data_IF_354028460714
#
_entry.id   IF_354028460714
#
_cell.length_a   1.000
_cell.length_b   1.000
_cell.length_c   1.000
_cell.angle_alpha   90.00
_cell.angle_beta   90.00
_cell.angle_gamma   90.00
#
_symmetry.space_group_name_H-M   'P 1'
#
loop_
_entity.id
_entity.type
_entity.pdbx_description
1 polymer ?
#
# COMPACT_ATOMS: atom_id res chain seq x y z
N UNK A 1 -28.01 -1.24 4.20
CA UNK A 1 -28.30 0.27 3.50
C UNK A 1 -29.22 0.70 4.81
N UNK A 2 -28.51 1.86 5.08
CA UNK A 2 -29.32 2.90 6.23
C UNK A 2 -29.39 4.09 5.83
N UNK A 3 -30.34 4.23 6.17
CA UNK A 3 -30.69 6.32 6.04
C UNK A 3 -30.49 6.82 7.64
N UNK A 4 -29.40 7.96 6.89
CA UNK A 4 -29.31 8.37 8.12
C UNK A 4 -29.64 9.98 8.26
N UNK A 5 -29.40 10.61 9.32
CA UNK A 5 -29.99 12.13 9.15
C UNK A 5 -28.18 12.68 9.21
N UNK A 6 -28.14 14.31 8.17
CA UNK A 6 -27.23 14.67 7.76
C UNK A 6 -26.37 15.19 8.92
N UNK A 7 -27.12 15.84 10.18
CA UNK A 7 -27.11 16.55 11.02
C UNK A 7 -26.29 15.93 12.39
N UNK A 8 -26.49 14.83 12.57
CA UNK A 8 -25.80 14.06 13.58
C UNK A 8 -25.09 12.47 13.29
N UNK A 9 -26.03 11.59 12.28
CA UNK A 9 -25.66 10.68 11.35
C UNK A 9 -26.62 9.69 12.24
N UNK A 10 -27.20 10.25 13.21
CA UNK A 10 -28.79 9.42 13.58
C UNK A 10 -29.44 8.37 12.53
N UNK A 11 -29.71 7.46 12.82
CA UNK A 11 -30.15 6.23 11.99
C UNK A 11 -31.71 6.37 11.87
N UNK A 12 -32.36 6.86 10.90
CA UNK A 12 -33.76 6.81 10.50
C UNK A 12 -35.03 5.63 9.90
N UNK A 13 -33.86 4.98 9.00
CA UNK A 13 -34.45 3.49 8.77
C UNK A 13 -33.20 2.32 7.92
N UNK A 14 -33.68 1.27 8.26
CA UNK A 14 -32.89 0.27 7.65
C UNK A 14 -33.84 0.06 6.14
N UNK A 15 -32.54 0.28 5.17
CA UNK A 15 -33.47 0.04 4.01
C UNK A 15 -33.16 -0.90 3.03
N UNK A 16 -31.94 -2.00 3.69
CA UNK A 16 -31.89 -3.12 3.70
C UNK A 16 -30.54 -3.69 3.90
N UNK A 17 -30.21 -5.13 3.60
CA UNK A 17 -29.11 -5.60 4.07
C UNK A 17 -28.67 -6.30 2.99
N UNK A 18 -27.25 -6.79 2.94
CA UNK A 18 -26.64 -7.47 1.52
C UNK A 18 -26.82 -8.97 2.56
N UNK A 19 -27.18 -9.84 1.67
CA UNK A 19 -26.88 -11.40 2.21
C UNK A 19 -25.83 -12.02 2.05
N UNK A 20 -25.30 -12.34 2.67
CA UNK A 20 -24.09 -12.74 3.01
C UNK A 20 -23.45 -14.03 3.83
N UNK A 21 -24.65 -15.14 3.57
CA UNK A 21 -24.69 -16.39 4.44
C UNK A 21 -24.36 -17.77 4.21
N UNK A 22 -24.53 -17.48 2.27
CA UNK A 22 -23.57 -18.58 1.81
C UNK A 22 -22.18 -18.37 1.52
N UNK A 23 -21.89 -16.75 1.82
CA UNK A 23 -20.19 -17.38 1.85
C UNK A 23 -19.83 -16.95 3.33
N UNK A 24 -20.40 -16.46 4.16
CA UNK A 24 -19.77 -17.05 5.32
C UNK A 24 -20.31 -18.29 5.61
N UNK A 25 -20.96 -18.96 5.58
CA UNK A 25 -20.95 -20.90 5.49
C UNK A 25 -20.17 -21.72 5.01
N UNK A 26 -19.58 -21.21 3.50
CA UNK A 26 -18.14 -20.98 3.30
C UNK A 26 -16.77 -20.93 3.82
N UNK A 27 -16.84 -20.43 5.07
CA UNK A 27 -16.12 -19.74 5.54
C UNK A 27 -15.30 -18.53 5.62
N UNK A 28 -16.19 -17.55 4.41
CA UNK A 28 -15.76 -16.20 4.33
C UNK A 28 -16.16 -15.68 5.46
N UNK A 29 -14.77 -14.35 5.87
CA UNK A 29 -14.47 -13.59 6.97
C UNK A 29 -14.65 -11.96 6.60
N UNK A 30 -15.85 -10.88 6.81
CA UNK A 30 -15.45 -9.96 6.55
C UNK A 30 -14.10 -8.90 6.98
N UNK A 31 -13.58 -8.39 5.98
CA UNK A 31 -12.72 -7.35 6.38
C UNK A 31 -12.25 -6.62 8.10
N UNK A 32 -11.63 -7.20 8.96
CA UNK A 32 -11.62 -6.95 10.30
C UNK A 32 -11.08 -4.96 10.33
N UNK A 33 -12.07 -3.81 11.32
CA UNK A 33 -10.93 -3.36 11.15
C UNK A 33 -10.28 -2.96 12.24
N UNK A 34 -9.32 -2.32 12.04
CA UNK A 34 -8.41 -2.03 13.77
C UNK A 34 -7.66 -0.50 13.73
N UNK A 35 -7.61 -0.18 14.60
CA UNK A 35 -7.13 1.26 14.73
C UNK A 35 -5.62 1.31 15.69
N UNK A 36 -4.64 1.93 15.38
CA UNK A 36 -3.59 2.17 16.41
C UNK A 36 -2.90 3.53 16.47
N UNK A 37 -2.53 4.24 17.13
CA UNK A 37 -2.03 5.09 17.11
C UNK A 37 -0.52 5.50 16.06
N UNK A 38 -0.53 6.75 15.70
CA UNK A 38 0.60 7.06 14.86
C UNK A 38 1.67 6.73 15.55
N UNK A 39 2.53 7.58 14.78
CA UNK A 39 4.25 7.14 15.14
C UNK A 39 4.41 8.12 16.65
N UNK A 40 3.78 9.39 16.64
CA UNK A 40 3.84 10.21 17.20
C UNK A 40 2.93 10.20 18.84
N UNK A 41 1.89 9.12 18.29
CA UNK A 41 0.65 8.94 19.49
C UNK A 41 -0.68 9.56 19.38
N UNK A 42 -0.36 10.84 18.16
CA UNK A 42 -1.07 11.88 18.10
C UNK A 42 -2.58 11.54 17.43
N UNK A 43 -2.12 11.20 15.95
CA UNK A 43 -3.74 10.73 15.48
C UNK A 43 -4.41 8.71 15.15
N UNK A 44 -5.28 8.57 15.30
CA UNK A 44 -5.59 7.34 14.75
C UNK A 44 -5.23 6.84 13.59
N UNK A 45 -4.73 5.65 12.87
CA UNK A 45 -4.44 5.22 12.01
C UNK A 45 -5.21 4.09 12.05
N UNK A 46 -6.37 4.46 10.97
CA UNK A 46 -7.01 3.06 10.48
C UNK A 46 -6.73 2.25 9.89
N UNK A 47 -6.67 1.09 9.75
CA UNK A 47 -6.72 -0.24 8.53
C UNK A 47 -7.57 -1.11 8.71
N UNK A 48 -7.65 -1.95 7.67
CA UNK A 48 -8.51 -3.39 7.40
C UNK A 48 -7.34 -4.86 7.58
N UNK A 49 -7.88 -5.30 8.03
CA UNK A 49 -6.91 -6.65 8.21
C UNK A 49 -8.09 -8.38 7.53
N UNK A 50 -7.13 -8.48 7.06
CA UNK A 50 -8.03 -9.90 6.13
C UNK A 50 -7.50 -10.90 6.80
N UNK A 51 -8.00 -12.71 7.34
CA UNK A 51 -7.41 -14.00 7.99
C UNK A 51 -6.95 -14.16 6.55
N UNK A 52 -6.30 -15.16 6.57
CA UNK A 52 -5.82 -16.37 5.57
C UNK A 52 -6.98 -17.15 5.52
N UNK A 53 -7.16 -18.11 4.47
CA UNK A 53 -8.82 -18.75 4.10
C UNK A 53 -8.09 -20.29 3.57
N UNK A 54 -8.36 -21.00 4.19
CA UNK A 54 -8.92 -21.46 5.72
C UNK A 54 -8.28 -20.75 6.77
N UNK A 55 -8.49 -20.25 7.95
CA UNK A 55 -7.60 -19.73 9.00
C UNK A 55 -7.62 -21.29 10.40
N UNK A 56 -6.32 -21.45 10.43
CA UNK A 56 -6.25 -22.10 11.49
C UNK A 56 -5.35 -21.46 12.20
N UNK A 57 -6.26 -21.35 13.73
CA UNK A 57 -5.72 -20.57 14.76
C UNK A 57 -4.05 -21.04 15.68
N UNK A 58 -3.53 -22.43 15.05
CA UNK A 58 -2.40 -22.80 15.77
C UNK A 58 -1.09 -22.42 14.94
N UNK A 59 -1.98 -21.63 13.82
CA UNK A 59 -0.51 -21.38 12.43
C UNK A 59 -0.50 -20.15 13.08
N UNK A 60 1.29 -19.80 12.35
CA UNK A 60 1.72 -18.48 11.77
C UNK A 60 1.54 -18.20 10.79
N UNK A 61 0.97 -17.04 10.16
CA UNK A 61 1.04 -16.52 8.81
C UNK A 61 1.74 -15.36 8.18
N UNK A 62 2.21 -15.30 7.15
CA UNK A 62 2.95 -14.54 7.01
C UNK A 62 1.74 -13.07 6.66
N UNK A 63 2.05 -11.88 6.53
CA UNK A 63 1.73 -10.95 6.55
C UNK A 63 2.31 -10.30 5.11
N UNK A 64 0.89 -10.06 4.22
CA UNK A 64 1.03 -8.70 3.25
C UNK A 64 0.47 -7.66 3.21
N UNK A 65 1.16 -6.34 3.04
CA UNK A 65 0.52 -5.19 3.10
C UNK A 65 -0.11 -4.94 1.27
N UNK A 66 -1.40 -4.67 1.30
CA UNK A 66 -1.59 -3.49 0.07
C UNK A 66 -1.49 -2.52 0.28
N UNK A 67 -0.63 -1.44 -0.63
CA UNK A 67 -0.53 0.11 -0.18
C UNK A 67 -0.91 0.64 -1.78
N UNK A 68 -1.65 1.66 -1.18
CA UNK A 68 -1.90 2.76 -1.92
C UNK A 68 -2.11 4.18 -1.09
N UNK A 69 -1.06 4.61 -1.14
CA UNK A 69 -0.83 5.83 0.16
C UNK A 69 -0.66 7.05 -0.83
N UNK A 70 -0.83 7.44 -2.34
CA UNK A 70 -1.69 8.97 -2.88
C UNK A 70 -1.81 9.64 -1.87
N UNK A 71 -1.10 10.97 -1.72
CA UNK A 71 -2.19 12.34 -1.05
C UNK A 71 -3.82 12.64 -1.82
N UNK A 72 -4.17 12.14 -2.81
CA UNK A 72 -5.25 12.39 -3.56
C UNK A 72 -6.72 11.58 -3.01
N UNK A 73 -6.46 10.57 -2.10
CA UNK A 73 -7.41 10.18 -1.15
C UNK A 73 -7.03 9.30 -0.06
N UNK A 74 -7.71 8.66 0.42
CA UNK A 74 -7.66 7.73 1.76
C UNK A 74 -8.22 5.70 0.98
N UNK A 75 -8.11 4.99 1.06
CA UNK A 75 -7.68 4.04 0.58
C UNK A 75 -8.43 2.91 1.01
N UNK A 76 -8.54 2.60 2.59
CA UNK A 76 -9.02 2.14 4.10
C UNK A 76 -10.46 1.47 3.20
N UNK A 77 -10.91 0.73 2.56
CA UNK A 77 -12.28 0.08 2.42
C UNK A 77 -13.54 0.95 3.28
N UNK A 78 -14.46 1.91 2.90
CA UNK A 78 -15.37 2.73 3.38
C UNK A 78 -16.95 1.93 3.08
N UNK A 79 -16.73 0.76 2.02
CA UNK A 79 -18.07 0.44 1.94
C UNK A 79 -18.19 -0.97 1.87
N UNK A 80 -19.15 -1.70 2.34
CA UNK A 80 -19.25 -3.02 1.88
C UNK A 80 -18.89 -3.61 0.50
N UNK A 81 -18.05 -4.34 0.39
CA UNK A 81 -17.41 -5.14 -0.83
C UNK A 81 -17.06 -6.64 -0.51
N UNK A 82 -18.33 -7.36 -0.87
CA UNK A 82 -17.87 -8.97 -0.83
C UNK A 82 -16.61 -9.27 -1.86
N UNK A 83 -16.19 -8.57 -2.76
CA UNK A 83 -15.16 -9.29 -3.71
C UNK A 83 -14.03 -8.12 -3.39
N UNK A 84 -13.10 -8.24 -3.55
CA UNK A 84 -12.00 -7.28 -3.53
C UNK A 84 -10.76 -8.55 -3.70
N UNK A 85 -10.35 -8.89 -5.07
CA UNK A 85 -8.84 -9.78 -5.42
C UNK A 85 -7.51 -9.12 -4.65
N UNK A 86 -7.29 -7.96 -4.38
CA UNK A 86 -5.84 -7.76 -4.21
C UNK A 86 -6.32 -8.25 -1.95
N UNK A 87 -7.35 -8.41 -1.95
CA UNK A 87 -7.52 -9.15 -0.51
C UNK A 87 -7.66 -10.34 -0.71
N UNK A 88 -8.41 -10.95 -1.52
CA UNK A 88 -8.78 -11.98 -1.36
C UNK A 88 -7.60 -13.28 -1.81
N UNK A 89 -7.34 -12.96 -3.21
CA UNK A 89 -6.29 -13.61 -3.76
C UNK A 89 -5.01 -13.91 -2.44
N UNK A 90 -4.11 -13.20 -2.18
CA UNK A 90 -3.54 -13.44 -1.17
C UNK A 90 -3.55 -14.17 0.24
N UNK A 91 -4.81 -13.79 0.85
CA UNK A 91 -5.82 -14.38 1.79
C UNK A 91 -5.47 -16.04 1.47
N UNK A 92 -6.33 -16.50 0.28
CA UNK A 92 -6.30 -17.75 -0.60
C UNK A 92 -4.88 -18.09 -0.32
N UNK A 93 -3.53 -17.62 -0.40
CA UNK A 93 -2.52 -18.22 -0.53
C UNK A 93 -1.76 -18.10 0.83
N UNK A 94 -2.55 -18.10 1.77
CA UNK A 94 -2.43 -18.10 3.56
C UNK A 94 -1.34 -17.41 4.00
N UNK A 95 -1.78 -15.71 3.17
CA UNK A 95 -1.53 -14.33 4.03
C UNK A 95 -2.26 -13.65 4.99
N UNK A 96 -2.05 -13.50 5.83
CA UNK A 96 -3.14 -11.83 6.44
C UNK A 96 -2.46 -11.34 5.25
N UNK A 97 -3.62 -10.37 4.96
CA UNK A 97 -3.67 -9.31 4.04
C UNK A 97 -4.17 -7.97 4.79
N UNK A 98 -3.78 -6.70 4.56
CA UNK A 98 -3.56 -5.77 5.71
C UNK A 98 -3.60 -4.47 4.57
N UNK A 99 -4.44 -3.49 4.71
CA UNK A 99 -4.44 -2.17 4.00
C UNK A 99 -4.73 -1.12 4.98
N UNK A 100 -4.00 -0.14 4.98
CA UNK A 100 -3.39 0.67 6.11
C UNK A 100 -3.77 2.43 5.68
N UNK A 101 -4.03 3.34 5.74
CA UNK A 101 -4.05 4.52 5.84
C UNK A 101 -3.05 5.58 7.05
N UNK A 102 -2.00 5.56 6.37
CA UNK A 102 -1.06 6.16 7.03
C UNK A 102 -1.13 7.80 6.64
N UNK A 103 -0.35 8.35 7.91
CA UNK A 103 -0.21 10.05 7.61
C UNK A 103 0.07 10.13 6.28
N UNK A 104 -0.33 11.41 5.81
CA UNK A 104 -0.30 12.12 4.08
C UNK A 104 -1.69 11.77 3.24
N UNK A 105 -2.03 10.71 3.65
CA UNK A 105 -3.46 10.19 3.19
C UNK A 105 -4.56 10.99 3.08
N UNK A 106 -5.67 11.83 2.56
CA UNK A 106 -6.64 12.10 2.42
C UNK A 106 -7.82 12.28 3.81
N UNK A 107 -8.30 13.06 3.66
CA UNK A 107 -9.55 12.74 4.34
C UNK A 107 -9.57 13.42 6.20
N UNK A 108 -8.68 13.36 6.89
CA UNK A 108 -8.10 13.41 7.69
C UNK A 108 -7.36 14.46 8.55
N UNK A 109 -7.88 15.82 8.17
CA UNK A 109 -7.76 17.29 7.96
C UNK A 109 -6.12 17.58 7.98
N UNK A 110 -5.82 18.38 7.73
CA UNK A 110 -4.87 19.38 6.90
C UNK A 110 -3.14 19.00 7.34
N UNK A 111 -3.15 18.77 9.10
CA UNK A 111 -1.50 18.45 9.50
C UNK A 111 -1.90 16.90 9.22
N UNK A 112 -2.45 15.86 9.40
CA UNK A 112 -2.26 14.50 8.78
C UNK A 112 -2.17 14.33 7.19
N UNK A 113 -2.92 14.93 6.41
CA UNK A 113 -2.30 15.02 4.86
C UNK A 113 -0.87 16.08 4.43
N UNK A 114 -0.47 16.88 5.54
CA UNK A 114 0.41 17.82 5.18
C UNK A 114 2.23 16.95 5.41
N UNK A 115 2.01 15.62 5.91
CA UNK A 115 2.77 14.72 5.97
C UNK A 115 3.45 14.15 4.60
N UNK A 116 2.65 14.36 3.64
CA UNK A 116 3.11 14.03 1.98
C UNK A 116 3.38 15.57 1.40
N UNK A 117 3.55 16.63 2.22
CA UNK A 117 4.07 17.69 0.95
C UNK A 117 5.85 17.40 1.39
N UNK A 118 5.74 18.09 -0.21
CA UNK A 118 7.84 17.52 -0.81
C UNK A 118 7.78 16.36 -0.31
N UNK A 119 7.26 15.70 0.67
CA UNK A 119 7.85 14.16 1.16
C UNK A 119 7.13 12.55 0.45
N UNK A 120 6.62 12.59 -0.74
CA UNK A 120 6.18 11.44 -0.66
C UNK A 120 6.69 10.28 -0.79
N UNK A 121 7.85 9.96 -1.10
CA UNK A 121 8.81 8.88 -0.01
C UNK A 121 8.57 8.36 1.40
N UNK A 122 7.78 9.16 2.36
CA UNK A 122 7.13 8.65 3.89
C UNK A 122 6.09 7.79 3.26
N UNK A 123 5.15 8.23 2.63
CA UNK A 123 4.03 7.33 2.37
C UNK A 123 3.57 6.63 3.95
N UNK A 124 3.79 7.47 4.99
CA UNK A 124 3.25 7.08 6.18
C UNK A 124 3.50 5.49 6.40
N UNK A 125 4.97 5.22 5.91
CA UNK A 125 5.42 3.84 6.36
C UNK A 125 5.86 3.79 7.98
N UNK A 126 6.11 4.56 8.35
CA UNK A 126 6.68 4.74 10.33
C UNK A 126 5.38 4.32 10.87
N UNK A 127 3.87 5.33 10.08
CA UNK A 127 3.15 4.94 10.94
C UNK A 127 2.38 3.17 10.91
N UNK A 128 2.67 2.59 9.59
CA UNK A 128 1.76 1.45 9.22
C UNK A 128 2.86 0.49 9.81
N UNK A 129 4.27 0.60 9.85
CA UNK A 129 5.02 -0.26 10.92
C UNK A 129 4.63 -0.11 12.62
N UNK A 130 3.93 1.10 12.80
CA UNK A 130 3.23 0.88 14.37
C UNK A 130 2.55 0.19 14.18
N UNK A 131 1.34 0.75 13.20
CA UNK A 131 -0.02 -0.35 13.14
C UNK A 131 0.05 -1.54 13.19
N UNK A 132 1.19 -2.01 12.23
CA UNK A 132 1.24 -3.65 12.01
C UNK A 132 1.35 -4.24 13.65
N UNK A 133 2.66 -3.74 14.43
CA UNK A 133 3.14 -4.16 15.35
C UNK A 133 2.07 -4.32 16.20
N UNK A 134 0.65 -3.03 16.39
CA UNK A 134 -0.46 -3.12 17.40
C UNK A 134 -0.84 -4.23 16.68
N UNK A 135 -1.38 -4.49 15.67
CA UNK A 135 -2.26 -5.39 15.33
C UNK A 135 -1.57 -7.05 15.54
N UNK A 136 -0.12 -7.16 15.45
CA UNK A 136 0.40 -8.39 15.51
C UNK A 136 0.61 -9.24 17.14
N UNK A 137 0.11 -7.47 18.27
CA UNK A 137 0.08 -7.84 19.54
C UNK A 137 -1.61 -8.45 19.61
N UNK A 138 -2.67 -8.08 18.52
CA UNK A 138 -4.05 -8.29 18.89
C UNK A 138 -4.36 -9.59 18.40
N UNK A 139 -3.84 -10.05 16.94
CA UNK A 139 -3.66 -11.00 15.95
C UNK A 139 -2.06 -12.29 16.98
N UNK A 140 -2.06 -12.42 16.96
CA UNK A 140 -0.73 -13.47 17.68
C UNK A 140 -0.43 -14.40 16.15
N UNK A 141 -1.17 -14.68 15.55
CA UNK A 141 -0.83 -15.55 13.99
C UNK A 141 -0.21 -15.04 13.65
N UNK A 142 -0.55 -13.53 13.01
CA UNK A 142 0.29 -12.49 12.48
C UNK A 142 2.18 -13.22 12.50
N UNK A 143 2.73 -13.08 11.51
CA UNK A 143 4.39 -13.45 11.49
C UNK A 143 5.31 -12.33 11.08
N UNK A 144 5.31 -11.35 12.30
CA UNK A 144 5.78 -10.28 11.76
C UNK A 144 7.63 -10.37 11.65
N UNK A 145 8.03 -10.93 11.19
CA UNK A 145 9.11 -11.72 10.96
C UNK A 145 9.23 -12.10 9.35
N UNK A 146 7.97 -12.07 8.64
CA UNK A 146 7.44 -12.40 7.59
C UNK A 146 6.57 -11.39 7.06
N UNK A 147 7.04 -10.11 6.71
CA UNK A 147 6.14 -8.82 5.95
C UNK A 147 6.29 -8.65 4.68
N UNK A 148 5.59 -8.92 4.40
CA UNK A 148 5.85 -8.04 2.54
C UNK A 148 4.60 -7.03 2.06
N UNK A 149 4.96 -6.08 1.12
CA UNK A 149 4.09 -5.33 0.56
C UNK A 149 4.22 -5.25 -0.90
N UNK A 150 3.03 -5.00 -1.50
CA UNK A 150 2.64 -4.43 -2.80
C UNK A 150 1.62 -3.52 -3.21
N UNK A 151 2.22 -3.03 -4.44
CA UNK A 151 0.57 -2.17 -4.50
C UNK A 151 1.51 -1.91 -6.24
N UNK A 152 0.67 -0.86 -6.81
CA UNK A 152 0.74 -0.52 -7.88
C UNK A 152 0.78 1.16 -8.45
N UNK A 153 0.92 1.82 -9.27
CA UNK A 153 1.61 3.23 -8.99
C UNK A 153 1.99 3.94 -8.76
N UNK A 154 1.20 4.81 -7.36
CA UNK A 154 1.82 5.64 -6.82
C UNK A 154 1.78 4.70 -5.30
N UNK A 155 1.58 3.62 -5.51
CA UNK A 155 1.79 2.44 -4.32
C UNK A 155 2.83 1.38 -4.79
N UNK A 156 3.25 0.87 -6.09
CA UNK A 156 3.99 0.61 -6.42
C UNK A 156 5.54 1.76 -5.93
N UNK A 157 5.62 2.62 -6.29
CA UNK A 157 6.66 3.55 -5.52
C UNK A 157 6.71 3.34 -4.06
N UNK A 158 5.22 3.65 -3.25
CA UNK A 158 5.48 3.57 -1.99
C UNK A 158 5.75 1.93 -1.63
N UNK A 159 5.45 0.72 -2.11
CA UNK A 159 6.23 -0.57 -1.80
C UNK A 159 7.78 -0.31 -2.29
N UNK A 160 8.35 -0.27 -2.85
CA UNK A 160 10.02 0.19 -2.94
C UNK A 160 10.02 0.74 -2.30
N UNK A 161 9.88 2.24 -1.96
CA UNK A 161 10.26 2.89 -0.45
C UNK A 161 10.13 1.93 0.72
N UNK A 162 9.16 1.57 0.48
CA UNK A 162 8.80 0.41 1.93
C UNK A 162 9.99 -0.21 2.17
N UNK A 163 10.20 -0.75 1.06
CA UNK A 163 11.98 -2.08 0.99
C UNK A 163 13.10 -1.09 1.35
N UNK A 164 13.11 -0.28 0.32
CA UNK A 164 14.60 0.33 0.96
C UNK A 164 15.11 1.18 2.01
N UNK A 165 13.79 1.62 2.75
CA UNK A 165 13.87 2.71 3.99
C UNK A 165 13.16 1.92 5.51
N UNK A 166 12.79 0.66 5.06
CA UNK A 166 12.48 0.10 6.20
C UNK A 166 12.01 -1.63 6.08
N UNK A 167 13.76 -1.89 5.19
CA UNK A 167 14.07 -3.67 4.78
C UNK A 167 13.88 -4.42 6.03
N UNK A 168 14.22 -3.63 7.14
CA UNK A 168 14.64 -4.53 8.74
C UNK A 168 13.18 -5.20 8.94
N UNK A 169 12.27 -4.60 8.42
CA UNK A 169 10.50 -4.72 8.93
C UNK A 169 9.88 -5.45 7.68
N UNK A 170 9.70 -5.02 6.35
CA UNK A 170 9.44 -5.57 5.11
C UNK A 170 10.75 -6.68 4.50
N UNK A 171 10.57 -7.68 4.06
CA UNK A 171 11.47 -8.23 3.47
C UNK A 171 11.20 -8.86 2.04
N UNK A 172 9.75 -8.52 1.70
CA UNK A 172 9.77 -8.41 0.36
C UNK A 172 8.77 -7.50 -0.39
N UNK A 173 8.70 -6.97 -1.56
CA UNK A 173 7.99 -6.00 -2.13
C UNK A 173 7.80 -6.98 -3.69
N UNK A 174 6.30 -5.91 -4.12
CA UNK A 174 5.94 -6.36 -5.01
C UNK A 174 5.54 -4.86 -5.80
N UNK A 175 6.32 -4.34 -6.79
CA UNK A 175 5.85 -3.26 -7.34
C UNK A 175 5.38 -3.20 -8.82
N UNK A 176 4.58 -2.85 -9.05
CA UNK A 176 3.59 -2.48 -10.68
C UNK A 176 3.59 -1.02 -10.92
N UNK A 177 4.00 -0.60 -12.19
CA UNK A 177 4.16 0.60 -12.81
C UNK A 177 4.49 1.87 -12.06
N UNK A 178 5.28 1.64 -10.70
CA UNK A 178 5.58 2.76 -9.75
C UNK A 178 6.15 3.74 -10.62
N UNK A 179 5.74 5.36 -10.51
CA UNK A 179 6.74 6.54 -10.63
C UNK A 179 7.72 6.28 -9.29
N UNK A 180 8.88 5.92 -9.83
CA UNK A 180 10.16 6.34 -9.10
C UNK A 180 11.17 7.37 -8.90
N UNK A 181 10.47 8.22 -9.68
CA UNK A 181 11.21 9.40 -9.54
C UNK A 181 10.40 10.65 -10.18
N UNK A 182 9.60 11.35 -9.34
CA UNK A 182 8.59 12.39 -9.60
C UNK A 182 9.53 13.38 -10.46
N UNK A 183 10.43 13.54 -10.55
CA UNK A 183 10.85 14.37 -11.94
C UNK A 183 10.93 13.56 -13.49
N UNK A 184 10.57 13.35 -13.17
CA UNK A 184 10.51 11.89 -14.91
C UNK A 184 8.47 12.15 -15.22
N UNK A 185 8.09 12.26 -14.40
CA UNK A 185 6.64 11.33 -14.69
C UNK A 185 6.40 13.22 -14.97
N UNK A 186 4.19 12.72 -14.67
CA UNK A 186 3.94 14.27 -15.11
C UNK A 186 3.51 15.08 -14.25
N UNK A 187 3.60 15.88 -14.49
CA UNK A 187 3.95 17.82 -13.97
C UNK A 187 2.84 17.85 -12.77
N UNK A 188 1.71 17.59 -13.74
CA UNK A 188 0.29 17.75 -12.80
C UNK A 188 0.35 17.14 -11.35
N UNK A 189 0.62 15.62 -11.62
CA UNK A 189 0.92 14.82 -10.63
C UNK A 189 1.77 15.65 -9.37
N UNK A 190 3.27 15.46 -9.74
CA UNK A 190 4.16 15.61 -8.91
C UNK A 190 4.04 17.22 -8.72
N UNK A 191 4.06 18.56 -9.33
CA UNK A 191 4.34 19.77 -8.62
C UNK A 191 2.85 19.92 -7.98
N UNK A 192 1.65 19.22 -7.48
CA UNK A 192 0.84 19.39 -6.58
C UNK A 192 1.13 18.61 -5.53
N UNK A 193 2.18 17.26 -5.43
CA UNK A 193 2.48 17.20 -4.13
C UNK A 193 3.92 17.41 -3.52
N UNK A 194 4.76 17.36 -4.77
CA UNK A 194 6.05 18.03 -4.19
C UNK A 194 6.67 19.28 -4.47
N UNK A 195 5.05 20.43 -5.06
CA UNK A 195 5.87 21.37 -5.63
C UNK A 195 6.29 22.53 -6.31
N UNK A 196 6.75 23.17 -6.93
CA UNK A 196 7.38 24.10 -8.09
C UNK A 196 8.30 25.35 -7.67
N UNK A 197 9.43 25.67 -7.77
CA UNK A 197 10.37 24.63 -8.49
C UNK A 197 10.77 23.61 -7.93
N UNK A 198 10.87 22.53 -9.01
CA UNK A 198 11.97 21.29 -8.70
C UNK A 198 13.30 21.77 -7.53
N UNK A 199 12.89 21.29 -6.53
CA UNK A 199 14.15 21.06 -5.69
C UNK A 199 14.96 19.96 -4.98
N UNK A 200 15.82 20.08 -4.32
CA UNK A 200 16.27 18.76 -3.48
C UNK A 200 15.39 17.42 -3.32
N UNK A 201 14.63 17.65 -2.38
CA UNK A 201 13.57 17.23 -1.87
C UNK A 201 12.94 16.26 -3.04
N UNK A 202 13.42 16.34 -4.48
CA UNK A 202 12.46 15.45 -5.47
C UNK A 202 13.48 14.58 -5.54
N UNK A 203 14.82 14.59 -5.43
CA UNK A 203 15.99 14.20 -5.48
C UNK A 203 15.83 12.99 -4.40
N UNK A 204 15.78 13.56 -2.84
CA UNK A 204 15.62 13.00 -1.74
C UNK A 204 14.33 11.97 -1.29
N UNK A 205 13.47 12.28 -2.62
CA UNK A 205 12.27 11.16 -2.50
C UNK A 205 12.13 10.45 -3.66
N UNK A 206 13.17 10.28 -4.35
CA UNK A 206 13.48 9.52 -5.63
C UNK A 206 14.03 7.93 -5.29
N UNK A 207 13.46 7.03 -5.57
CA UNK A 207 13.86 5.78 -5.40
C UNK A 207 15.01 5.34 -5.56
N UNK A 208 15.44 5.72 -7.05
CA UNK A 208 16.86 5.70 -7.36
C UNK A 208 17.92 6.02 -6.65
N UNK A 209 17.96 6.90 -5.89
CA UNK A 209 18.88 7.63 -4.89
C UNK A 209 19.04 6.71 -3.61
N UNK A 210 18.38 5.59 -3.61
CA UNK A 210 18.11 4.99 -2.04
C UNK A 210 18.59 3.45 -2.52
N UNK A 211 19.02 3.12 -3.82
CA UNK A 211 18.88 2.09 -4.34
C UNK A 211 19.99 0.50 -3.64
N UNK A 212 20.91 1.66 -3.19
CA UNK A 212 22.20 0.76 -2.75
C UNK A 212 21.50 0.14 -1.17
N UNK A 213 19.99 0.77 -0.26
CA UNK A 213 19.80 0.30 0.88
C UNK A 213 18.99 -1.00 0.54
N UNK A 214 19.06 -1.38 -0.73
CA UNK A 214 17.65 -2.78 -0.81
C UNK A 214 18.24 -3.79 -0.20
N UNK A 215 17.63 -4.55 0.61
CA UNK A 215 18.38 -5.77 1.82
C UNK A 215 17.52 -6.95 0.96
N UNK A 216 15.82 -6.86 0.64
CA UNK A 216 14.86 -7.55 0.78
C UNK A 216 14.96 -7.85 -0.65
N UNK A 217 13.62 -8.99 -0.86
CA UNK A 217 13.39 -9.44 -2.54
C UNK A 217 12.96 -8.13 -2.83
N UNK A 218 12.91 -7.82 -4.55
CA UNK A 218 12.00 -6.98 -5.07
C UNK A 218 11.46 -7.83 -6.34
N UNK A 219 9.93 -7.88 -6.65
CA UNK A 219 9.39 -8.10 -7.74
C UNK A 219 8.78 -6.62 -8.39
N UNK A 220 9.95 -6.37 -9.62
CA UNK A 220 9.49 -5.08 -10.29
C UNK A 220 8.30 -5.09 -11.67
N UNK A 221 7.44 -4.34 -11.77
CA UNK A 221 6.74 -4.99 -13.48
C UNK A 221 6.52 -3.42 -13.72
N UNK A 222 6.01 -3.61 -14.89
CA UNK A 222 5.77 -2.21 -16.30
C UNK A 222 4.93 -2.94 -17.03
N UNK A 223 3.80 -2.75 -17.33
CA UNK A 223 3.01 -2.11 -19.40
C UNK A 223 4.10 -1.79 -19.89
N UNK A 224 4.28 -2.75 -20.91
CA UNK A 224 5.52 -2.22 -22.16
C UNK A 224 4.75 -0.71 -23.12
N UNK A 225 3.00 -0.33 -22.87
CA UNK A 225 2.60 0.42 -23.41
C UNK A 225 2.06 1.43 -22.06
N UNK A 226 2.88 1.40 -21.47
CA UNK A 226 2.09 2.23 -19.87
C UNK A 226 1.78 3.91 -20.73
N UNK A 227 1.34 4.00 -20.35
CA UNK A 227 0.64 5.90 -21.15
C UNK A 227 0.14 6.55 -19.87
N UNK A 228 0.07 5.81 -18.53
CA UNK A 228 -0.18 6.97 -17.33
C UNK A 228 0.86 7.16 -16.68
N UNK A 229 2.28 6.31 -16.44
CA UNK A 229 3.20 6.64 -15.74
C UNK A 229 4.07 6.13 -16.71
N UNK A 230 5.12 7.27 -16.87
CA UNK A 230 6.25 6.29 -17.91
C UNK A 230 7.21 5.61 -17.90
N UNK A 231 7.09 4.61 -18.47
CA UNK A 231 7.94 3.24 -18.52
C UNK A 231 9.52 3.75 -17.90
N UNK A 232 9.86 4.56 -18.53
CA UNK A 232 11.67 5.20 -17.77
C UNK A 232 11.70 4.85 -16.70
N UNK A 233 10.47 5.65 -15.73
CA UNK A 233 10.42 5.30 -13.81
C UNK A 233 10.87 4.01 -13.73
N UNK A 234 10.41 3.14 -14.33
CA UNK A 234 10.62 1.32 -13.75
C UNK A 234 12.05 1.07 -14.53
N UNK A 235 12.70 1.44 -15.59
CA UNK A 235 13.80 0.92 -16.20
C UNK A 235 14.66 1.70 -15.17
N UNK A 236 14.91 2.92 -15.21
CA UNK A 236 15.72 3.71 -14.30
C UNK A 236 15.96 3.20 -13.22
N UNK A 237 14.97 3.21 -12.17
CA UNK A 237 15.33 2.26 -11.05
C UNK A 237 15.80 0.91 -10.89
N UNK A 238 15.70 0.01 -12.14
CA UNK A 238 16.19 -1.30 -12.66
C UNK A 238 17.79 -1.05 -12.74
N UNK A 239 18.22 0.05 -13.57
CA UNK A 239 19.44 0.33 -13.96
C UNK A 239 20.00 0.88 -12.37
N UNK A 240 19.54 1.51 -11.91
CA UNK A 240 20.06 2.21 -10.08
C UNK A 240 20.30 0.65 -9.55
N UNK A 241 19.67 -0.27 -9.87
CA UNK A 241 19.54 -1.29 -8.36
C UNK A 241 21.09 -2.42 -8.64
N UNK A 242 20.68 -2.71 -10.23
CA UNK A 242 22.07 -2.96 -10.89
C UNK A 242 23.43 -2.15 -10.89
N UNK A 243 23.08 -0.94 -10.88
CA UNK A 243 24.43 -0.05 -10.59
C UNK A 243 25.21 -0.29 -9.70
N UNK A 244 24.02 -0.41 -8.28
CA UNK A 244 24.14 -0.86 -6.89
C UNK A 244 24.80 -2.54 -6.51
N UNK A 245 24.61 -2.73 -7.09
CA UNK A 245 24.58 -4.57 -7.21
C UNK A 245 24.04 -5.33 -6.54
N UNK A 246 22.32 -4.79 -6.91
CA UNK A 246 21.62 -5.41 -6.25
C UNK A 246 20.91 -6.18 -6.95
N UNK A 247 21.14 -6.72 -8.34
CA UNK A 247 20.52 -7.32 -9.23
C UNK A 247 19.74 -9.01 -8.82
N UNK A 248 20.66 -9.41 -7.85
CA UNK A 248 20.44 -10.98 -7.28
C UNK A 248 19.27 -10.43 -6.36
N UNK A 249 18.53 -9.49 -5.60
CA UNK A 249 17.28 -9.52 -5.44
C UNK A 249 16.19 -9.16 -5.79
N UNK A 250 16.34 -8.54 -7.24
CA UNK A 250 15.17 -7.96 -7.95
C UNK A 250 14.87 -9.27 -9.56
N UNK A 251 13.88 -9.05 -9.51
CA UNK A 251 13.19 -10.14 -10.49
C UNK A 251 12.54 -8.57 -11.22
N UNK A 252 12.59 -9.03 -12.45
CA UNK A 252 12.06 -7.84 -13.54
C UNK A 252 11.33 -8.03 -14.56
N UNK A 253 10.58 -7.66 -14.92
CA UNK A 253 9.13 -8.05 -16.03
C UNK A 253 8.49 -7.09 -16.36
N UNK A 254 8.35 -6.69 -17.95
CA UNK A 254 7.89 -5.94 -18.42
C UNK A 254 6.64 -6.78 -19.38
N UNK A 255 5.54 -6.35 -19.00
CA UNK A 255 4.21 -7.22 -19.83
C UNK A 255 4.00 -6.60 -21.08
N UNK A 256 4.57 -7.41 -22.22
CA UNK A 256 4.18 -7.11 -23.62
C UNK A 256 2.62 -6.55 -23.61
N UNK A 257 2.64 -5.29 -24.73
CA UNK A 257 1.18 -4.54 -25.19
C UNK A 257 0.49 -4.40 -23.82
N UNK A 258 1.11 -4.29 -22.70
CA UNK A 258 -0.04 -4.00 -21.34
C UNK A 258 0.56 -2.42 -21.14
N UNK A 259 -0.43 -1.59 -20.58
CA UNK A 259 -0.66 -0.73 -20.25
C UNK A 259 -0.79 -0.24 -18.66
N UNK A 260 -1.13 0.85 -18.42
CA UNK A 260 -1.12 0.96 -16.51
C UNK A 260 -1.77 -0.03 -15.99
N UNK A 261 -1.04 -0.72 -14.98
CA UNK A 261 -1.59 -1.38 -14.33
C UNK A 261 -1.87 -3.16 -14.94
N UNK A 262 -0.53 -3.62 -15.11
CA UNK A 262 -0.04 -4.79 -15.95
C UNK A 262 -0.64 -5.48 -14.83
N UNK A 263 -0.47 -6.03 -14.25
CA UNK A 263 -0.60 -7.56 -12.82
C UNK A 263 -1.41 -6.58 -12.18
N UNK A 264 -2.71 -5.93 -11.95
CA UNK A 264 -4.06 -5.38 -11.69
C UNK A 264 -4.96 -6.14 -12.11
N UNK A 265 -4.81 -7.00 -13.07
CA UNK A 265 -5.84 -7.28 -13.76
C UNK A 265 -5.78 -8.96 -13.90
#
# INVERSE_FOLDING_TARGET
>A
FVLRRTLDGRELAALGQADDAQLRAAGWEAPRRFVAKDRAGKFDIHGVMVRPYPFDPQKKYPVIEYIYAGPQDSFVPKSFAVWNNSFREPALQNFYVVQIDGRGTWNRGKEFHQEAWRNLGDAGLPDRVVWLKAAGQAEPQMDLNRVGIFGGSAGGQNAVHALLRHGDFYKAAAADCGCHDNRVDKLWWNEQWMGYPVGPWYAANACLTEASKLKGKLFLTVGESDTNVDVKCTYDLRDALVAAGKQDLVEFTVVPGANHGACER
#
